data_IF_233567692903
#
_entry.id   IF_233567692903
#
_cell.length_a   1.000
_cell.length_b   1.000
_cell.length_c   1.000
_cell.angle_alpha   90.00
_cell.angle_beta   90.00
_cell.angle_gamma   90.00
#
_symmetry.space_group_name_H-M   'P 1'
#
loop_
_entity.id
_entity.type
_entity.pdbx_description
1 polymer ?
#
# COMPACT_ATOMS: atom_id res chain seq x y z
N UNK A 1 22.30 13.02 21.83
CA UNK A 1 21.49 11.83 22.65
C UNK A 1 21.40 10.64 22.06
N UNK A 2 21.21 9.29 22.60
CA UNK A 2 21.17 7.95 21.52
C UNK A 2 19.62 7.99 21.67
N UNK A 3 19.40 7.97 20.51
CA UNK A 3 17.65 7.48 20.05
C UNK A 3 17.61 6.12 19.45
N UNK A 4 16.35 5.70 20.47
CA UNK A 4 16.43 4.69 19.67
C UNK A 4 15.06 4.51 18.91
N UNK A 5 14.60 3.88 17.84
CA UNK A 5 13.56 3.75 17.35
C UNK A 5 13.10 2.30 17.27
N UNK A 6 11.84 2.16 17.42
CA UNK A 6 11.44 0.55 17.00
C UNK A 6 9.84 0.79 16.35
N UNK A 7 9.96 -0.05 15.53
CA UNK A 7 8.82 -0.69 14.45
C UNK A 7 8.99 -2.16 14.21
N UNK A 8 7.35 -2.10 14.31
CA UNK A 8 7.17 -4.10 13.66
C UNK A 8 6.75 -3.79 11.77
N UNK A 9 7.50 -2.24 11.15
CA UNK A 9 7.28 -2.77 9.67
C UNK A 9 8.75 -3.40 9.37
N UNK A 10 7.59 -3.93 8.41
CA UNK A 10 8.79 -4.98 7.72
C UNK A 10 9.99 -4.28 6.41
N UNK A 11 9.75 -3.56 5.92
CA UNK A 11 10.45 -2.86 4.63
C UNK A 11 11.18 -1.49 5.27
N UNK A 12 9.64 -0.43 5.20
CA UNK A 12 10.00 0.85 5.42
C UNK A 12 8.87 1.70 6.51
N UNK A 13 9.42 2.77 7.14
CA UNK A 13 8.50 3.60 7.87
C UNK A 13 8.73 4.91 7.50
N UNK A 14 7.92 6.09 6.76
CA UNK A 14 8.00 6.52 6.41
C UNK A 14 7.98 8.00 7.84
N UNK A 15 6.92 7.43 8.54
CA UNK A 15 6.94 8.49 10.02
C UNK A 15 8.40 8.69 10.59
N UNK A 16 8.74 7.29 10.87
CA UNK A 16 10.20 7.09 11.66
C UNK A 16 11.66 7.80 11.06
N UNK A 17 11.55 7.74 9.72
CA UNK A 17 12.87 8.02 8.85
C UNK A 17 13.02 9.37 8.58
N UNK A 18 11.52 10.08 8.96
CA UNK A 18 11.56 11.62 9.32
C UNK A 18 12.19 12.11 10.71
N UNK A 19 11.64 11.50 11.83
CA UNK A 19 11.89 11.60 12.98
C UNK A 19 13.66 11.49 13.27
N UNK A 20 14.15 10.17 12.40
CA UNK A 20 15.41 9.82 12.24
C UNK A 20 16.30 10.82 11.41
N UNK A 21 15.82 11.70 10.65
CA UNK A 21 15.89 12.58 9.96
C UNK A 21 16.53 13.81 10.43
N UNK A 22 15.10 14.37 11.07
CA UNK A 22 15.42 15.00 12.36
C UNK A 22 16.43 15.20 13.60
N UNK A 23 16.42 13.73 13.82
CA UNK A 23 17.75 13.82 14.87
C UNK A 23 19.16 13.56 14.85
N UNK A 24 19.36 12.99 13.16
CA UNK A 24 20.41 13.10 12.50
C UNK A 24 21.03 14.89 12.46
N UNK A 25 19.75 15.45 12.11
CA UNK A 25 20.31 17.14 11.99
C UNK A 25 20.75 17.34 12.88
N UNK A 26 20.17 17.32 14.30
CA UNK A 26 21.05 17.69 15.69
C UNK A 26 21.81 16.87 16.06
N UNK A 27 22.84 16.38 15.30
CA UNK A 27 23.66 15.53 15.98
C UNK A 27 23.39 14.12 16.96
N UNK A 28 22.39 13.88 17.01
CA UNK A 28 21.95 12.53 17.60
C UNK A 28 22.18 11.44 16.64
N UNK A 29 22.26 10.39 17.69
CA UNK A 29 22.57 8.69 17.37
C UNK A 29 21.44 8.36 17.00
N UNK A 30 21.00 7.55 15.71
CA UNK A 30 20.09 7.04 15.77
C UNK A 30 20.39 5.50 15.51
N UNK A 31 19.16 4.58 16.72
CA UNK A 31 19.47 3.34 16.40
C UNK A 31 18.23 2.78 15.71
N UNK A 32 18.13 1.80 14.95
CA UNK A 32 16.21 1.37 14.38
C UNK A 32 16.21 -0.27 15.15
N UNK A 33 15.77 -0.37 16.30
CA UNK A 33 15.30 -1.82 16.64
C UNK A 33 16.51 -2.56 17.56
N UNK A 34 17.08 -1.90 18.42
CA UNK A 34 17.72 -2.06 18.99
C UNK A 34 17.29 -2.13 20.52
N UNK A 35 16.59 -2.47 20.50
CA UNK A 35 16.15 -2.30 22.19
C UNK A 35 16.71 -2.37 23.02
N UNK A 36 17.60 -3.77 23.52
CA UNK A 36 18.70 -3.59 24.25
C UNK A 36 19.64 -2.49 24.73
N UNK A 37 19.79 -2.03 23.70
CA UNK A 37 20.74 -0.75 23.86
C UNK A 37 20.22 0.60 24.86
N UNK A 38 20.97 1.17 25.96
CA UNK A 38 20.04 1.90 27.03
C UNK A 38 20.35 3.14 25.84
N UNK A 39 19.11 3.82 25.81
CA UNK A 39 19.29 5.40 24.82
C UNK A 39 18.48 6.35 25.55
N UNK A 40 18.76 7.63 25.16
CA UNK A 40 18.28 8.56 26.19
C UNK A 40 16.67 8.91 25.60
N UNK A 41 16.18 8.40 24.77
CA UNK A 41 14.89 8.93 24.22
C UNK A 41 14.45 7.70 23.03
N UNK A 42 13.35 7.23 23.29
CA UNK A 42 12.60 6.08 22.67
C UNK A 42 11.46 6.52 21.66
N UNK A 43 11.15 6.13 20.46
CA UNK A 43 9.87 5.98 19.39
C UNK A 43 9.66 4.93 19.23
N UNK A 44 8.36 4.23 19.07
CA UNK A 44 7.64 3.28 18.91
C UNK A 44 6.40 3.49 17.46
N UNK A 45 6.53 3.13 15.91
CA UNK A 45 5.54 3.29 15.39
C UNK A 45 5.33 1.69 14.83
N UNK A 46 4.01 1.36 15.61
CA UNK A 46 3.18 0.41 15.21
C UNK A 46 2.28 0.26 14.11
N UNK A 47 2.16 -0.67 13.37
CA UNK A 47 1.63 -1.14 12.04
C UNK A 47 0.37 -1.76 12.44
N UNK A 48 0.69 -2.45 13.20
CA UNK A 48 0.41 -4.05 13.76
C UNK A 48 -0.75 -3.78 15.17
N UNK A 49 -2.08 -3.92 14.93
CA UNK A 49 -2.85 -3.59 16.87
C UNK A 49 -2.16 -5.17 17.04
N UNK A 50 -2.44 -6.02 17.17
CA UNK A 50 -1.72 -7.30 17.73
C UNK A 50 0.01 -6.74 18.82
N UNK A 51 0.65 -6.11 17.53
CA UNK A 51 1.89 -5.81 18.43
C UNK A 51 2.02 -4.46 19.26
N UNK A 52 0.73 -4.00 19.73
CA UNK A 52 0.44 -2.55 20.46
C UNK A 52 1.30 -2.74 21.42
N UNK A 53 1.45 -3.64 22.19
CA UNK A 53 2.09 -3.97 23.90
C UNK A 53 3.81 -4.28 23.13
N UNK A 54 4.19 -4.68 22.17
CA UNK A 54 5.07 -5.33 21.82
C UNK A 54 6.43 -4.67 22.10
N UNK A 55 6.54 -2.81 22.25
CA UNK A 55 7.79 -2.48 22.43
C UNK A 55 7.30 -1.27 24.01
N UNK A 56 8.16 -1.41 24.28
CA UNK A 56 8.01 0.01 25.43
C UNK A 56 8.89 1.35 25.18
N UNK A 57 8.54 2.30 24.84
CA UNK A 57 8.55 3.70 24.01
C UNK A 57 8.67 4.62 25.01
N UNK A 58 8.90 6.18 24.75
CA UNK A 58 8.56 7.34 25.57
C UNK A 58 7.53 7.63 24.57
N UNK A 59 7.52 7.60 23.40
CA UNK A 59 6.17 7.96 22.71
C UNK A 59 6.38 6.85 21.59
N UNK A 60 4.63 6.89 21.25
CA UNK A 60 4.25 5.91 20.43
C UNK A 60 3.19 5.93 18.90
N UNK A 61 3.40 5.72 18.21
CA UNK A 61 2.75 6.33 16.59
C UNK A 61 2.62 4.73 15.68
N UNK A 62 1.99 5.36 14.58
CA UNK A 62 1.53 4.64 13.52
C UNK A 62 -0.25 4.07 14.23
N UNK A 63 -0.50 3.17 12.77
CA UNK A 63 -1.70 2.89 12.60
C UNK A 63 -2.64 1.95 13.84
N UNK A 64 -1.63 1.55 14.70
CA UNK A 64 -2.14 0.74 15.86
C UNK A 64 -2.60 1.81 16.91
N UNK A 65 -2.07 3.12 16.95
CA UNK A 65 -2.46 4.51 17.55
C UNK A 65 -3.60 4.93 16.59
N UNK A 66 -4.94 5.75 17.72
CA UNK A 66 -5.49 6.90 17.43
C UNK A 66 -5.33 7.91 16.81
N UNK A 67 -4.28 8.59 17.59
CA UNK A 67 -3.53 10.22 17.48
C UNK A 67 -2.42 9.84 17.02
N UNK A 68 -1.48 9.76 16.06
CA UNK A 68 0.15 10.06 16.27
C UNK A 68 0.20 10.86 14.88
N UNK A 69 0.64 12.22 15.10
CA UNK A 69 0.72 13.14 13.57
C UNK A 69 2.30 13.44 14.52
N UNK A 70 3.08 13.59 13.16
CA UNK A 70 4.19 13.96 13.41
C UNK A 70 4.57 15.77 13.52
N UNK A 71 5.08 16.05 14.53
CA UNK A 71 5.34 17.77 14.38
C UNK A 71 5.56 18.32 13.00
N UNK A 72 5.20 19.73 12.88
CA UNK A 72 5.03 20.02 11.50
C UNK A 72 6.95 20.24 10.96
N UNK A 73 7.50 20.58 11.54
CA UNK A 73 8.97 20.64 11.02
C UNK A 73 9.57 19.10 10.96
N UNK A 74 9.63 17.89 11.81
CA UNK A 74 9.23 16.51 11.20
C UNK A 74 9.12 15.74 9.93
N UNK A 75 7.37 16.40 9.71
CA UNK A 75 6.70 16.04 8.81
C UNK A 75 7.27 16.50 7.09
N UNK A 76 8.25 18.29 7.18
CA UNK A 76 8.57 18.19 6.33
C UNK A 76 9.82 17.92 6.15
N UNK A 77 9.99 16.93 6.89
CA UNK A 77 11.75 16.52 6.31
C UNK A 77 12.09 15.57 5.39
N UNK A 78 12.86 15.38 4.35
CA UNK A 78 12.93 14.28 3.58
C UNK A 78 13.44 13.11 4.34
N UNK A 79 12.97 12.08 3.92
CA UNK A 79 12.77 10.57 4.89
C UNK A 79 14.44 10.42 5.40
N UNK A 80 15.09 10.37 5.81
CA UNK A 80 16.17 9.30 6.01
C UNK A 80 16.50 7.85 5.62
N UNK A 81 16.36 8.02 4.13
CA UNK A 81 16.37 6.59 3.82
C UNK A 81 17.71 5.19 4.05
N UNK A 82 18.59 5.57 4.35
CA UNK A 82 19.90 4.94 5.40
C UNK A 82 18.90 4.29 6.42
N UNK A 83 18.09 4.51 7.43
CA UNK A 83 17.90 4.04 8.29
C UNK A 83 17.17 2.66 8.00
N UNK A 84 16.60 2.53 7.07
CA UNK A 84 16.11 1.20 6.71
C UNK A 84 16.95 0.62 5.19
N UNK A 85 18.28 1.36 5.00
CA UNK A 85 18.92 0.80 3.23
C UNK A 85 18.02 0.78 2.52
N UNK A 86 17.04 1.64 2.36
CA UNK A 86 15.99 1.67 0.63
C UNK A 86 17.36 2.69 -0.10
N UNK A 87 16.46 2.09 -2.04
CA UNK A 87 17.18 2.97 -2.99
C UNK A 87 16.24 3.00 -4.06
N UNK A 88 14.78 3.89 -3.24
CA UNK A 88 14.37 4.25 -3.38
C UNK A 88 13.05 5.80 -2.73
N UNK A 89 13.11 7.15 -3.23
CA UNK A 89 12.10 8.14 -2.35
C UNK A 89 10.79 7.51 -2.16
N UNK A 90 10.50 7.88 -1.32
CA UNK A 90 9.55 7.01 -0.41
C UNK A 90 8.28 8.55 -0.16
N UNK A 91 7.29 8.16 0.12
CA UNK A 91 6.53 9.89 0.71
C UNK A 91 5.07 9.68 -0.11
N UNK A 92 4.21 10.82 0.37
CA UNK A 92 2.79 11.27 -0.41
C UNK A 92 2.98 12.16 -0.96
N UNK A 93 2.26 11.89 -2.15
CA UNK A 93 1.79 13.72 -3.08
C UNK A 93 0.11 13.71 -2.53
N UNK A 94 -0.51 12.79 -2.02
CA UNK A 94 -1.90 12.87 -1.21
C UNK A 94 -1.99 11.85 -0.82
N UNK A 95 -2.84 12.38 0.62
CA UNK A 95 -2.61 11.63 1.67
C UNK A 95 -4.20 10.84 1.83
N UNK A 96 -5.37 11.66 1.53
CA UNK A 96 -6.71 11.61 1.64
C UNK A 96 -7.09 10.28 1.19
N UNK A 97 -8.17 9.44 1.77
CA UNK A 97 -8.61 8.39 1.13
C UNK A 97 -10.48 8.89 1.23
N UNK A 98 -11.34 8.87 0.74
CA UNK A 98 -12.87 9.36 1.13
C UNK A 98 -13.38 7.74 1.10
N UNK A 99 -13.16 7.03 0.44
CA UNK A 99 -13.95 5.65 0.90
C UNK A 99 -14.32 5.00 2.34
N UNK A 100 -15.28 4.90 2.10
CA UNK A 100 -15.69 4.25 4.15
C UNK A 100 -15.42 3.09 4.28
N UNK A 101 -14.44 2.18 3.22
CA UNK A 101 -14.39 0.93 3.72
C UNK A 101 -13.95 0.42 5.21
N UNK A 102 -15.68 -0.28 5.59
CA UNK A 102 -15.19 -0.37 7.19
C UNK A 102 -13.96 -1.61 7.81
N UNK A 103 -13.54 -2.25 6.76
CA UNK A 103 -12.12 -3.12 7.35
C UNK A 103 -11.07 -2.20 6.81
N UNK A 104 -11.50 -1.26 6.52
CA UNK A 104 -9.59 -0.10 6.37
C UNK A 104 -9.36 0.49 7.28
N UNK A 105 -8.30 0.66 7.84
CA UNK A 105 -7.93 1.83 8.91
C UNK A 105 -8.19 2.99 8.31
N UNK A 106 -7.89 3.60 7.22
CA UNK A 106 -7.39 5.11 6.43
C UNK A 106 -8.67 5.82 7.13
N UNK A 107 -9.89 5.58 7.02
CA UNK A 107 -11.11 6.59 7.18
C UNK A 107 -11.26 6.52 9.09
N UNK A 108 -10.42 5.68 9.90
CA UNK A 108 -10.24 6.21 11.29
C UNK A 108 -9.60 6.72 11.85
N UNK A 109 -8.00 7.20 10.93
CA UNK A 109 -6.95 7.33 11.42
C UNK A 109 -7.47 9.43 10.98
N UNK A 110 -6.68 9.81 11.50
CA UNK A 110 -6.23 11.73 11.60
C UNK A 110 -6.02 11.74 10.38
N UNK A 111 -6.08 12.33 9.01
CA UNK A 111 -5.68 13.21 8.32
C UNK A 111 -5.40 14.52 7.84
N UNK A 112 -4.37 15.39 9.12
CA UNK A 112 -5.23 16.15 9.09
C UNK A 112 -4.65 17.19 7.45
N UNK A 113 -3.74 16.47 6.38
CA UNK A 113 -3.20 17.12 5.54
C UNK A 113 -4.18 16.34 4.34
N UNK A 114 -4.70 16.99 3.61
CA UNK A 114 -5.95 17.52 2.55
C UNK A 114 -5.36 17.66 0.95
N UNK A 115 -4.41 18.56 1.18
CA UNK A 115 -3.43 19.10 0.39
C UNK A 115 -3.11 18.08 -1.11
N UNK A 116 -1.95 18.61 -1.76
CA UNK A 116 -1.88 17.68 -2.77
C UNK A 116 -0.48 18.45 -3.32
N UNK A 117 0.85 17.17 -2.73
CA UNK A 117 2.13 18.02 -2.43
C UNK A 117 3.31 17.72 -3.95
N UNK A 118 3.80 17.88 -4.40
CA UNK A 118 5.13 17.97 -5.52
C UNK A 118 5.53 16.19 -5.17
N UNK A 119 6.25 15.47 -6.21
CA UNK A 119 7.07 14.64 -5.39
C UNK A 119 8.46 15.55 -5.47
N UNK A 120 8.71 16.81 -5.55
CA UNK A 120 9.83 17.25 -5.98
C UNK A 120 10.56 17.46 -4.21
N UNK A 121 9.45 17.53 -3.30
CA UNK A 121 9.44 18.06 -1.65
C UNK A 121 10.09 16.42 -0.88
N UNK A 122 9.95 15.57 -1.86
CA UNK A 122 10.73 14.43 -1.34
C UNK A 122 11.60 13.43 -1.79
N UNK A 123 11.53 13.51 -3.19
CA UNK A 123 12.35 12.97 -3.88
C UNK A 123 13.87 13.30 -3.65
N UNK A 124 14.92 11.84 -3.74
CA UNK A 124 16.21 12.18 -3.42
C UNK A 124 16.76 11.52 -5.08
N UNK A 125 17.27 12.90 -5.87
CA UNK A 125 17.82 12.58 -7.00
C UNK A 125 18.80 11.35 -7.29
N UNK A 126 19.52 11.13 -5.86
CA UNK A 126 20.23 9.84 -6.66
C UNK A 126 19.62 8.56 -6.96
N UNK A 127 17.85 8.56 -6.49
CA UNK A 127 17.34 7.60 -6.61
C UNK A 127 16.54 7.29 -8.30
N UNK A 128 16.16 6.68 -8.69
CA UNK A 128 15.58 5.93 -10.12
C UNK A 128 14.57 5.65 -10.23
N UNK A 129 13.57 5.31 -8.38
CA UNK A 129 12.78 4.98 -7.93
C UNK A 129 11.67 5.42 -6.84
N UNK A 130 10.73 5.07 -7.02
CA UNK A 130 10.37 6.28 -6.17
C UNK A 130 8.66 5.07 -5.78
N UNK A 131 8.15 5.26 -4.34
CA UNK A 131 7.31 4.49 -3.70
C UNK A 131 6.36 5.68 -3.24
N UNK A 132 4.70 5.68 -3.78
CA UNK A 132 4.18 6.54 -3.68
C UNK A 132 3.70 5.91 -2.25
N UNK A 133 3.23 6.78 -1.39
CA UNK A 133 1.90 5.75 -0.03
C UNK A 133 0.57 6.50 -0.21
N UNK A 134 0.12 7.40 -1.04
CA UNK A 134 -0.98 7.56 -1.41
C UNK A 134 -1.96 6.48 -0.97
N UNK A 135 -2.94 6.84 -0.34
CA UNK A 135 -4.18 5.47 0.10
C UNK A 135 -4.85 5.63 -0.85
N UNK A 136 -5.35 6.80 -1.84
CA UNK A 136 -5.85 7.04 -3.34
C UNK A 136 -5.31 7.60 -4.12
N UNK A 137 -4.26 7.29 -4.69
CA UNK A 137 -4.09 8.34 -6.25
C UNK A 137 -4.75 8.61 -6.80
N UNK A 138 -5.96 8.34 -7.05
CA UNK A 138 -7.08 8.99 -8.22
C UNK A 138 -7.88 9.75 -7.34
N UNK A 139 -8.25 9.79 -5.77
CA UNK A 139 -8.89 10.67 -5.81
C UNK A 139 -8.35 12.24 -5.57
N UNK A 140 -6.61 11.87 -5.21
CA UNK A 140 -6.17 13.54 -5.87
C UNK A 140 -7.12 14.49 -6.89
N UNK A 141 -7.47 15.37 -6.87
CA UNK A 141 -8.34 16.19 -8.13
C UNK A 141 -7.01 16.86 -9.23
N UNK A 142 -5.70 16.45 -8.46
CA UNK A 142 -4.40 16.98 -9.21
C UNK A 142 -3.56 15.82 -8.97
N UNK A 143 -4.25 14.46 -9.57
CA UNK A 143 -3.39 13.77 -9.96
C UNK A 143 -2.88 12.69 -10.69
N UNK A 144 -2.94 13.89 -12.00
CA UNK A 144 -2.08 14.21 -13.23
C UNK A 144 -0.56 14.76 -12.93
N UNK A 145 -0.42 15.67 -12.09
CA UNK A 145 0.77 16.60 -12.00
C UNK A 145 1.62 15.53 -11.17
N UNK A 146 1.50 14.65 -10.25
CA UNK A 146 2.14 13.59 -10.23
C UNK A 146 2.61 12.87 -11.00
N UNK A 147 1.98 12.14 -11.91
CA UNK A 147 2.18 11.17 -13.05
C UNK A 147 3.00 12.17 -14.11
N UNK A 148 3.00 13.14 -13.92
CA UNK A 148 3.73 14.23 -15.01
C UNK A 148 5.10 14.43 -14.33
N UNK A 149 5.17 14.94 -13.01
CA UNK A 149 6.48 14.95 -12.50
C UNK A 149 7.25 13.38 -12.53
N UNK A 150 6.50 12.60 -12.35
CA UNK A 150 7.50 10.86 -11.87
C UNK A 150 7.64 11.11 -13.53
N UNK A 151 7.22 11.66 -14.45
CA UNK A 151 7.89 11.11 -15.95
C UNK A 151 9.08 11.91 -16.21
N UNK A 152 8.73 13.32 -15.98
CA UNK A 152 10.05 14.59 -16.07
C UNK A 152 10.97 13.97 -15.37
N UNK A 153 10.98 13.60 -14.12
CA UNK A 153 12.48 12.80 -13.54
C UNK A 153 12.85 11.65 -13.82
N UNK A 154 12.07 11.20 -15.16
CA UNK A 154 12.65 9.81 -15.23
C UNK A 154 12.37 8.30 -14.13
N UNK A 155 11.20 8.51 -13.27
CA UNK A 155 11.32 7.73 -12.21
C UNK A 155 10.33 6.42 -12.73
N UNK A 156 10.77 5.30 -11.86
CA UNK A 156 10.52 4.18 -11.74
C UNK A 156 9.47 3.89 -10.22
N UNK A 157 7.89 3.27 -10.58
CA UNK A 157 6.81 3.59 -9.59
C UNK A 157 6.88 2.23 -8.69
N UNK A 158 6.61 2.10 -7.25
CA UNK A 158 6.79 0.88 -6.52
C UNK A 158 6.19 1.14 -6.00
N UNK A 159 4.50 -0.05 -6.51
CA UNK A 159 3.40 0.03 -6.05
C UNK A 159 3.07 -0.66 -4.46
N UNK A 160 2.68 -0.19 -3.85
CA UNK A 160 2.64 -1.32 -2.19
C UNK A 160 1.48 -0.86 -2.17
N UNK A 161 0.06 0.02 -2.56
CA UNK A 161 -1.47 0.65 -2.35
C UNK A 161 -2.09 -0.01 -3.29
N UNK A 162 -1.90 -0.43 -4.80
CA UNK A 162 -2.51 -0.51 -5.66
C UNK A 162 -3.25 0.97 -5.88
N UNK A 163 -4.35 0.26 -7.01
CA UNK A 163 -5.16 1.69 -7.81
C UNK A 163 -6.02 1.45 -7.55
N UNK A 164 -6.80 2.05 -7.52
CA UNK A 164 -8.80 2.05 -7.31
C UNK A 164 -9.51 2.62 -8.93
N UNK A 165 -9.64 1.00 -9.23
CA UNK A 165 -10.31 0.75 -10.29
C UNK A 165 -11.81 1.37 -10.82
N UNK A 166 -12.35 1.23 -9.69
CA UNK A 166 -13.84 2.72 -9.65
C UNK A 166 -13.44 3.47 -10.48
N UNK A 167 -12.62 4.11 -10.07
CA UNK A 167 -12.17 5.57 -10.54
C UNK A 167 -11.77 5.49 -11.80
N UNK A 168 -11.23 4.98 -12.40
CA UNK A 168 -10.48 4.77 -13.47
C UNK A 168 -11.48 4.74 -14.65
N UNK A 169 -10.73 6.05 -15.73
CA UNK A 169 -11.00 6.02 -16.95
C UNK A 169 -9.86 5.82 -18.28
N UNK A 170 -10.31 6.47 -19.26
CA UNK A 170 -9.49 6.57 -20.46
C UNK A 170 -8.18 6.95 -20.40
N UNK A 171 -8.65 8.38 -19.75
CA UNK A 171 -7.23 9.44 -19.18
C UNK A 171 -6.05 8.42 -18.34
N UNK A 172 -6.87 7.88 -16.87
CA UNK A 172 -6.36 7.43 -16.12
C UNK A 172 -5.39 6.29 -16.57
N UNK A 173 -6.32 5.61 -17.12
CA UNK A 173 -5.22 4.13 -17.75
C UNK A 173 -4.36 4.60 -19.03
N UNK A 174 -4.23 5.50 -19.39
CA UNK A 174 -3.19 5.96 -20.56
C UNK A 174 -2.40 6.79 -19.42
N UNK A 175 -2.39 7.48 -18.51
CA UNK A 175 -1.05 7.94 -17.42
C UNK A 175 -0.63 6.60 -17.03
N UNK A 176 -1.22 5.37 -16.39
CA UNK A 176 -0.65 3.79 -16.21
C UNK A 176 -0.21 3.49 -16.72
N UNK A 177 -0.83 3.31 -18.35
CA UNK A 177 0.31 2.73 -19.86
C UNK A 177 1.28 3.29 -20.13
N UNK A 178 1.68 4.97 -19.58
CA UNK A 178 2.94 5.64 -19.93
C UNK A 178 3.94 5.38 -18.75
N UNK A 179 3.65 5.14 -17.77
CA UNK A 179 4.23 4.74 -16.19
C UNK A 179 5.16 3.84 -15.92
N UNK A 180 6.28 4.22 -16.02
CA UNK A 180 7.58 2.65 -15.73
C UNK A 180 6.74 2.41 -14.13
N UNK A 181 6.11 0.94 -13.82
CA UNK A 181 6.12 0.15 -12.77
C UNK A 181 7.87 -0.65 -12.64
N UNK A 182 7.84 -0.71 -11.23
CA UNK A 182 8.25 -1.94 -10.91
C UNK A 182 7.59 -3.17 -10.45
N UNK A 183 7.49 -4.05 -11.50
CA UNK A 183 6.71 -5.24 -11.56
C UNK A 183 5.21 -4.67 -12.20
N UNK A 184 4.25 -5.72 -11.42
CA UNK A 184 2.96 -5.43 -11.86
C UNK A 184 1.91 -4.34 -10.92
N UNK A 185 1.30 -3.92 -11.41
CA UNK A 185 0.18 -2.76 -11.02
C UNK A 185 -0.90 -3.17 -10.25
N UNK A 186 -1.00 -3.06 -9.07
CA UNK A 186 -2.50 -3.58 -8.48
C UNK A 186 -3.36 -2.97 -8.16
N UNK A 187 -4.51 -3.45 -8.08
CA UNK A 187 -5.82 -3.13 -8.49
C UNK A 187 -6.63 -3.78 -6.66
N UNK A 188 -7.87 -3.36 -6.59
CA UNK A 188 -8.51 -4.26 -5.86
C UNK A 188 -9.90 -4.25 -5.88
N UNK A 189 -10.30 -5.35 -5.64
CA UNK A 189 -11.94 -5.71 -5.88
C UNK A 189 -12.10 -6.20 -4.49
N UNK A 190 -12.82 -5.04 -3.23
CA UNK A 190 -12.65 -5.77 -1.90
C UNK A 190 -14.19 -5.85 -2.25
N UNK A 191 -15.23 -5.43 -2.40
CA UNK A 191 -16.43 -5.54 -1.98
C UNK A 191 -17.29 -6.03 -3.30
N UNK A 192 -18.59 -6.93 -2.92
CA UNK A 192 -19.03 -7.38 -3.97
C UNK A 192 -19.86 -6.53 -4.57
N UNK A 193 -20.26 -5.59 -3.79
CA UNK A 193 -21.29 -3.94 -4.26
C UNK A 193 -20.68 -3.28 -5.24
N UNK A 194 -19.50 -3.51 -5.39
CA UNK A 194 -18.24 -2.24 -6.16
C UNK A 194 -18.61 -3.05 -8.06
N UNK A 195 -19.36 -4.08 -7.97
CA UNK A 195 -18.94 -4.97 -8.91
C UNK A 195 -19.20 -4.62 -10.42
N UNK A 196 -19.95 -3.79 -10.88
CA UNK A 196 -20.65 -3.10 -11.98
C UNK A 196 -19.32 -2.07 -12.09
N UNK A 197 -18.84 -1.28 -11.48
CA UNK A 197 -17.62 -0.40 -11.67
C UNK A 197 -16.37 -0.73 -11.40
N UNK A 198 -16.06 -2.17 -10.98
CA UNK A 198 -14.96 -2.99 -10.98
C UNK A 198 -14.98 -3.36 -12.60
N UNK A 199 -16.27 -4.24 -12.99
CA UNK A 199 -16.68 -4.40 -14.10
C UNK A 199 -16.13 -3.26 -15.50
N UNK A 200 -16.88 -2.40 -14.94
CA UNK A 200 -16.59 -1.20 -16.05
C UNK A 200 -14.99 -0.65 -16.15
N UNK A 201 -14.41 -0.68 -15.48
CA UNK A 201 -12.72 -0.74 -15.10
C UNK A 201 -11.73 -2.06 -15.59
N UNK A 202 -12.40 -3.09 -15.74
CA UNK A 202 -11.65 -3.73 -16.56
C UNK A 202 -12.14 -4.29 -18.05
N UNK A 203 -13.19 -3.45 -18.51
CA UNK A 203 -13.23 -3.32 -19.91
C UNK A 203 -11.85 -1.90 -20.35
N UNK A 204 -12.14 -1.47 -19.44
CA UNK A 204 -11.11 0.07 -19.53
C UNK A 204 -9.76 -0.56 -19.35
N UNK A 205 -9.32 -1.68 -18.75
CA UNK A 205 -8.10 -2.30 -18.65
C UNK A 205 -7.89 -2.58 -20.19
N UNK A 206 -8.77 -3.65 -20.29
CA UNK A 206 -8.44 -4.47 -21.61
C UNK A 206 -8.23 -3.76 -22.81
N UNK A 207 -9.32 -2.67 -23.16
CA UNK A 207 -8.82 -1.96 -23.94
C UNK A 207 -7.63 -1.07 -24.14
N UNK A 208 -6.85 -0.70 -23.30
CA UNK A 208 -5.63 -0.23 -23.07
C UNK A 208 -4.62 -1.10 -23.19
N UNK A 209 -5.06 -2.59 -22.90
CA UNK A 209 -3.86 -3.99 -22.69
C UNK A 209 -3.06 -3.88 -21.77
N UNK A 210 -3.94 -3.38 -20.32
CA UNK A 210 -3.32 -3.83 -19.00
C UNK A 210 -3.53 -4.43 -18.55
N UNK A 211 -2.46 -5.30 -17.85
CA UNK A 211 -2.49 -6.15 -17.03
C UNK A 211 -2.18 -5.98 -15.45
N UNK A 212 -2.72 -6.53 -14.34
CA UNK A 212 -2.53 -6.33 -13.33
C UNK A 212 -3.06 -7.22 -12.19
N UNK A 213 -2.28 -7.31 -10.86
CA UNK A 213 -2.99 -8.24 -10.00
C UNK A 213 -3.46 -7.52 -9.10
N UNK A 214 -5.21 -8.30 -9.33
CA UNK A 214 -6.18 -7.62 -7.79
C UNK A 214 -6.29 -8.17 -6.84
N UNK A 215 -6.00 -7.22 -5.85
CA UNK A 215 -6.11 -7.70 -4.47
C UNK A 215 -7.41 -7.69 -3.96
N UNK A 216 -7.81 -9.16 -3.48
CA UNK A 216 -8.96 -9.35 -3.55
C UNK A 216 -9.64 -9.98 -1.97
N UNK A 217 -9.89 -8.94 -1.32
CA UNK A 217 -10.25 -9.36 -0.03
C UNK A 217 -11.33 -10.71 0.50
N UNK A 218 -11.04 -11.52 0.97
CA UNK A 218 -11.77 -12.78 1.78
C UNK A 218 -12.21 -13.05 3.45
N UNK A 219 -13.39 -13.30 3.72
CA UNK A 219 -13.88 -13.96 5.20
C UNK A 219 -14.22 -12.27 5.65
N UNK A 220 -14.35 -11.39 5.25
CA UNK A 220 -14.93 -10.13 5.64
C UNK A 220 -16.20 -10.32 5.83
N UNK A 221 -16.76 -9.99 4.45
CA UNK A 221 -18.19 -9.72 4.20
C UNK A 221 -19.22 -11.04 2.69
N UNK A 222 -18.21 -12.16 2.48
CA UNK A 222 -18.23 -12.56 1.27
C UNK A 222 -17.62 -13.94 1.68
N UNK A 223 -18.72 -15.35 0.88
CA UNK A 223 -18.48 -16.65 0.91
C UNK A 223 -17.68 -16.80 -0.25
N UNK A 224 -16.93 -18.23 -0.25
CA UNK A 224 -16.37 -18.94 -0.95
C UNK A 224 -16.50 -18.73 -2.53
N UNK A 225 -18.16 -18.95 -2.60
CA UNK A 225 -19.20 -18.79 -3.52
C UNK A 225 -18.69 -17.79 -4.11
N UNK A 226 -18.61 -16.33 -3.81
CA UNK A 226 -18.07 -14.78 -4.31
C UNK A 226 -17.00 -14.97 -4.30
N UNK A 227 -16.20 -15.08 -3.81
CA UNK A 227 -14.71 -15.41 -3.99
C UNK A 227 -14.29 -15.99 -5.26
N UNK A 228 -14.60 -17.19 -5.32
CA UNK A 228 -14.37 -18.08 -6.59
C UNK A 228 -15.37 -16.73 -7.86
N UNK A 229 -16.01 -16.76 -7.84
CA UNK A 229 -17.35 -15.39 -8.79
C UNK A 229 -15.63 -14.48 -9.21
N UNK A 230 -15.45 -13.64 -8.48
CA UNK A 230 -14.57 -12.49 -8.49
C UNK A 230 -13.34 -12.97 -9.10
N UNK A 231 -12.86 -14.12 -8.85
CA UNK A 231 -11.65 -14.89 -9.53
C UNK A 231 -11.83 -15.30 -11.19
N UNK A 232 -13.29 -15.72 -11.02
CA UNK A 232 -13.71 -16.07 -12.20
C UNK A 232 -13.87 -14.69 -13.33
N UNK A 233 -14.57 -13.85 -13.05
CA UNK A 233 -14.67 -12.38 -13.73
C UNK A 233 -12.99 -12.52 -13.99
N UNK A 234 -12.21 -12.14 -13.25
CA UNK A 234 -10.85 -11.32 -13.28
C UNK A 234 -10.64 -11.74 -14.16
N UNK A 235 -10.31 -13.52 -14.40
CA UNK A 235 -9.51 -14.52 -15.35
C UNK A 235 -10.01 -14.46 -16.74
N UNK A 236 -11.41 -14.10 -16.90
CA UNK A 236 -12.16 -13.79 -17.84
C UNK A 236 -11.44 -12.36 -18.86
N UNK A 237 -10.71 -11.49 -18.08
CA UNK A 237 -10.47 -10.10 -18.35
C UNK A 237 -8.91 -10.30 -18.22
N UNK A 238 -8.37 -11.45 -18.44
CA UNK A 238 -6.97 -11.75 -17.78
C UNK A 238 -5.91 -10.91 -16.93
N UNK A 239 -6.98 -10.87 -15.84
CA UNK A 239 -5.76 -9.92 -14.76
C UNK A 239 -6.10 -11.49 -13.70
N UNK A 240 -4.95 -11.38 -12.69
CA UNK A 240 -4.50 -12.34 -11.84
C UNK A 240 -4.97 -11.64 -10.31
N UNK A 241 -5.70 -13.32 -9.84
CA UNK A 241 -6.67 -12.54 -8.62
C UNK A 241 -5.02 -12.50 -7.29
N UNK A 242 -5.13 -11.69 -6.14
CA UNK A 242 -4.19 -11.87 -5.33
C UNK A 242 -5.08 -12.16 -4.10
N UNK A 243 -5.16 -13.26 -3.47
CA UNK A 243 -5.89 -13.16 -1.97
C UNK A 243 -5.19 -12.66 -0.83
N UNK A 244 -6.54 -12.28 -0.30
CA UNK A 244 -5.98 -10.88 0.59
C UNK A 244 -7.55 -11.64 2.19
N UNK A 245 -6.79 -12.70 3.06
CA UNK A 245 -7.76 -12.72 4.05
C UNK A 245 -8.01 -11.87 5.06
N UNK A 246 -8.73 -11.50 5.60
CA UNK A 246 -9.41 -10.66 6.34
C UNK A 246 -9.38 -11.04 7.83
N UNK A 247 -9.86 -12.58 8.38
CA UNK A 247 -10.10 -13.60 9.32
C UNK A 247 -8.99 -14.70 8.74
N UNK A 248 -7.89 -14.91 9.70
CA UNK A 248 -7.01 -15.92 9.06
C UNK A 248 -7.09 -17.29 9.55
N UNK A 249 -8.20 -17.51 9.25
CA UNK A 249 -8.75 -18.98 9.27
C UNK A 249 -7.97 -20.28 8.48
N UNK A 250 -8.26 -21.30 9.20
CA UNK A 250 -8.16 -22.77 7.46
C UNK A 250 -8.28 -22.51 6.25
N UNK A 251 -9.77 -21.99 6.27
CA UNK A 251 -10.49 -22.18 5.42
C UNK A 251 -9.38 -20.93 4.42
N UNK A 252 -9.53 -19.93 4.72
CA UNK A 252 -9.14 -18.66 4.22
C UNK A 252 -7.98 -18.83 3.51
N UNK A 253 -7.33 -19.66 4.28
CA UNK A 253 -5.93 -20.11 4.11
C UNK A 253 -5.28 -20.68 3.03
N UNK A 254 -6.34 -21.60 3.15
CA UNK A 254 -6.39 -22.96 1.95
C UNK A 254 -6.42 -22.08 0.80
N UNK A 255 -7.74 -21.21 0.87
CA UNK A 255 -8.39 -20.69 -0.21
C UNK A 255 -7.08 -19.53 -0.75
N UNK A 256 -6.46 -19.11 -0.33
CA UNK A 256 -5.21 -18.12 -0.91
C UNK A 256 -3.88 -18.83 -1.43
N UNK A 257 -3.53 -20.32 -0.41
CA UNK A 257 -2.89 -21.05 -1.23
C UNK A 257 -3.26 -21.63 -2.39
N UNK A 258 -4.14 -21.78 -2.96
CA UNK A 258 -4.73 -22.53 -3.64
C UNK A 258 -4.73 -21.60 -4.72
N UNK A 259 -5.15 -20.05 -4.84
CA UNK A 259 -4.97 -19.09 -5.83
C UNK A 259 -3.70 -18.95 -5.81
N UNK A 260 -2.81 -19.09 -4.87
CA UNK A 260 -1.28 -18.71 -5.26
C UNK A 260 -0.06 -19.65 -5.95
N UNK A 261 -0.83 -21.12 -6.19
CA UNK A 261 -0.38 -21.73 -6.62
C UNK A 261 -0.29 -22.05 -8.38
N UNK A 262 -1.11 -21.14 -8.45
CA UNK A 262 -1.85 -20.97 -10.00
C UNK A 262 -2.02 -22.37 -11.30
N UNK A 263 -2.18 -22.82 -10.03
CA UNK A 263 -2.84 -24.38 -10.81
C UNK A 263 -4.31 -24.28 -11.85
N UNK A 264 -4.89 -23.05 -11.13
CA UNK A 264 -6.23 -22.68 -11.36
C UNK A 264 -6.68 -22.37 -13.50
N UNK A 265 -4.79 -21.84 -13.80
CA UNK A 265 -4.36 -21.51 -14.77
C UNK A 265 -4.73 -23.03 -15.85
N UNK A 266 -4.65 -23.69 -15.58
CA UNK A 266 -4.67 -25.44 -16.17
C UNK A 266 -6.42 -25.83 -16.49
N UNK A 267 -7.40 -25.45 -15.36
CA UNK A 267 -8.45 -25.54 -15.53
C UNK A 267 -9.43 -24.44 -16.20
N UNK A 268 -10.47 -24.79 -17.12
CA UNK A 268 -11.44 -23.91 -17.43
C UNK A 268 -12.21 -23.15 -16.71
N UNK A 269 -12.41 -23.43 -15.23
CA UNK A 269 -12.83 -22.47 -14.52
C UNK A 269 -12.18 -22.24 -12.91
N UNK A 270 -12.41 -21.37 -12.36
CA UNK A 270 -11.57 -21.20 -11.01
C UNK A 270 -12.08 -22.33 -10.39
N UNK A 271 -13.95 -22.88 -10.10
CA UNK A 271 -14.69 -23.58 -9.58
C UNK A 271 -13.99 -25.00 -9.91
N UNK A 272 -13.74 -25.31 -10.74
CA UNK A 272 -13.79 -27.13 -11.06
C UNK A 272 -11.69 -26.85 -10.38
N UNK A 273 -11.16 -26.22 -10.92
CA UNK A 273 -9.61 -25.97 -9.88
C UNK A 273 -9.93 -26.22 -8.45
N UNK A 274 -10.78 -25.25 -8.16
CA UNK A 274 -11.03 -25.49 -6.58
C UNK A 274 -11.34 -26.75 -6.01
N UNK A 275 -12.40 -27.28 -6.60
CA UNK A 275 -12.61 -28.64 -6.19
C UNK A 275 -11.68 -29.51 -6.27
N UNK A 276 -10.95 -29.59 -7.26
CA UNK A 276 -10.15 -30.49 -7.83
C UNK A 276 -8.88 -30.23 -6.49
N UNK A 277 -8.37 -28.85 -6.23
CA UNK A 277 -7.33 -28.76 -4.88
C UNK A 277 -7.95 -28.99 -3.43
N UNK A 278 -9.69 -29.16 -3.38
CA UNK A 278 -9.98 -29.21 -1.84
C UNK A 278 -10.45 -30.67 -1.60
N UNK A 279 -10.48 -31.99 -2.79
CA UNK A 279 -10.26 -33.39 -2.27
C UNK A 279 -8.97 -33.24 -2.02
#
# INVERSE_FOLDING_TARGET
MKISILTDAPKHNLAIMKISAWHKQNNDQVLLNMPIVKSDYTYASVLFGKNRKKFIADEYGGPAFKKSTLSFDVEKMKPDYELFNIDYSLGYTFRPCYNTCFFCKVPKMEHPDVEHHSIFEFHDYKFKKICLLNNNTFQDPRWKETFQEIWAAGLTVIDENGYDIRLLNDEKAAAIKKTKFQGQIHFAWDRMQDEALVVAGLRILRKHKIRGVFYILIGFDTTIKDDLYRCEVLRKYKQDPYIMPYVQNKVNKRFKRFVGTYMWRKYRTFTAAWDDYTR
#
